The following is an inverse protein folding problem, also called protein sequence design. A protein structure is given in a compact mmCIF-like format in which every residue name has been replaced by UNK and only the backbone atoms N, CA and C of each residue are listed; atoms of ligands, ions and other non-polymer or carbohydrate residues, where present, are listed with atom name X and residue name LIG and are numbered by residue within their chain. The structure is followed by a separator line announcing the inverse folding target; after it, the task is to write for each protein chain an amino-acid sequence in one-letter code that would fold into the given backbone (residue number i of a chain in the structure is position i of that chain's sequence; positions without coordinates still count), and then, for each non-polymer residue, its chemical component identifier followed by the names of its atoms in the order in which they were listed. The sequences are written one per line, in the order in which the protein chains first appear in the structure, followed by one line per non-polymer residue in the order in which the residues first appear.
data_IF_712671521111
#
_entry.id   IF_712671521111
#
_cell.length_a   1.000
_cell.length_b   1.000
_cell.length_c   1.000
_cell.angle_alpha   90.00
_cell.angle_beta   90.00
_cell.angle_gamma   90.00
#
_symmetry.space_group_name_H-M   'P 1'
#
loop_
_entity.id
_entity.type
_entity.pdbx_description
1 polymer ?
#
# COMPACT_ATOMS: atom_id res chain seq x y z
N UNK A 1 6.31 -30.20 18.19
CA UNK A 1 5.14 -29.76 16.79
C UNK A 1 6.16 -31.16 15.55
N UNK A 2 5.21 -31.89 15.07
CA UNK A 2 5.89 -32.92 14.49
C UNK A 2 6.18 -31.46 12.94
N UNK A 3 7.32 -32.72 12.47
CA UNK A 3 7.60 -31.37 10.95
C UNK A 3 6.85 -31.31 9.61
N UNK A 4 5.99 -32.78 9.89
CA UNK A 4 4.42 -32.26 8.82
C UNK A 4 3.52 -31.32 8.80
N UNK A 5 3.25 -30.78 10.14
CA UNK A 5 2.23 -29.63 11.38
C UNK A 5 3.23 -28.31 10.33
N UNK A 6 4.14 -28.22 10.82
CA UNK A 6 5.41 -27.02 10.02
C UNK A 6 5.21 -26.98 9.26
N UNK A 7 5.35 -27.93 8.35
CA UNK A 7 5.54 -27.69 6.86
C UNK A 7 4.14 -27.20 5.69
N UNK A 8 3.06 -27.71 6.52
CA UNK A 8 1.59 -27.60 6.38
C UNK A 8 1.72 -26.36 6.82
N UNK A 9 1.74 -25.65 7.88
CA UNK A 9 1.52 -24.01 8.38
C UNK A 9 2.46 -23.46 6.69
N UNK A 10 4.07 -23.60 7.31
CA UNK A 10 4.55 -22.58 6.03
C UNK A 10 3.88 -22.48 4.61
N UNK A 11 3.64 -23.63 4.43
CA UNK A 11 2.58 -23.89 3.01
C UNK A 11 1.06 -22.60 2.79
N UNK A 12 0.46 -22.78 4.16
CA UNK A 12 -0.71 -21.94 4.22
C UNK A 12 -0.27 -20.65 4.14
N UNK A 13 0.71 -20.17 4.78
CA UNK A 13 1.72 -18.49 5.25
C UNK A 13 1.89 -18.48 4.01
N UNK A 14 2.67 -19.26 3.11
CA UNK A 14 2.65 -18.85 1.74
C UNK A 14 1.86 -18.32 0.88
N UNK A 15 0.65 -19.40 0.53
CA UNK A 15 -0.41 -18.77 0.06
C UNK A 15 -0.97 -17.60 0.49
N UNK A 16 -1.31 -17.66 1.68
CA UNK A 16 -2.10 -16.48 2.45
C UNK A 16 -1.58 -15.15 1.80
N UNK A 17 -0.09 -14.91 1.44
CA UNK A 17 0.67 -14.11 0.96
C UNK A 17 0.90 -13.68 -0.43
N UNK A 18 1.01 -15.08 -1.30
CA UNK A 18 0.99 -15.08 -2.50
C UNK A 18 -0.65 -14.18 -3.04
N UNK A 19 -1.72 -15.16 -2.39
CA UNK A 19 -3.16 -14.29 -2.36
C UNK A 19 -3.30 -13.25 -2.29
N UNK A 20 -3.06 -12.19 -1.43
CA UNK A 20 -3.21 -11.10 -1.86
C UNK A 20 -2.22 -10.30 -2.63
N UNK A 21 -1.36 -10.76 -2.85
CA UNK A 21 -0.62 -10.13 -3.99
C UNK A 21 -1.23 -10.18 -5.50
N UNK A 22 -1.95 -11.62 -5.71
CA UNK A 22 -2.18 -12.17 -6.84
C UNK A 22 -3.59 -11.43 -7.13
N UNK A 23 -4.32 -11.12 -5.97
CA UNK A 23 -5.77 -10.36 -6.09
C UNK A 23 -5.18 -8.87 -6.40
N UNK A 24 -4.17 -8.30 -5.87
CA UNK A 24 -4.11 -6.65 -6.47
C UNK A 24 -3.27 -6.87 -7.75
N UNK A 25 -2.74 -7.73 -7.87
CA UNK A 25 -2.15 -8.12 -9.32
C UNK A 25 -3.50 -8.06 -10.37
N UNK A 26 -4.49 -8.88 -10.24
CA UNK A 26 -5.29 -8.85 -11.18
C UNK A 26 -6.75 -8.25 -10.89
N UNK A 27 -6.61 -7.00 -9.47
CA UNK A 27 -7.27 -5.87 -10.03
C UNK A 27 -6.79 -4.91 -10.81
N UNK A 28 -5.51 -5.26 -11.01
CA UNK A 28 -4.82 -4.11 -12.11
C UNK A 28 -5.05 -4.81 -13.81
N UNK A 29 -5.79 -5.47 -13.63
CA UNK A 29 -5.69 -6.58 -14.94
C UNK A 29 -4.24 -6.83 -15.55
N UNK A 30 -2.97 -7.65 -14.15
CA UNK A 30 -1.92 -7.73 -14.95
C UNK A 30 -1.73 -8.71 -15.60
N UNK A 31 -1.57 -9.11 -16.76
CA UNK A 31 -1.95 -10.78 -17.55
C UNK A 31 -0.83 -11.67 -16.81
N UNK A 32 -1.48 -12.88 -17.07
CA UNK A 32 -0.82 -13.76 -16.42
C UNK A 32 0.52 -13.94 -16.55
N UNK A 33 1.37 -13.75 -17.59
CA UNK A 33 2.14 -13.85 -18.20
C UNK A 33 3.74 -12.90 -17.27
N UNK A 34 2.99 -12.00 -16.96
CA UNK A 34 3.64 -10.72 -16.41
C UNK A 34 4.36 -11.35 -14.87
N UNK A 35 2.82 -12.23 -14.25
CA UNK A 35 2.75 -12.80 -12.95
C UNK A 35 3.96 -13.98 -12.94
N UNK A 36 3.64 -14.88 -13.94
CA UNK A 36 4.84 -15.38 -14.04
C UNK A 36 6.38 -15.23 -14.37
N UNK A 37 6.40 -14.37 -14.86
CA UNK A 37 7.38 -13.66 -15.09
C UNK A 37 8.22 -12.88 -13.60
N UNK A 38 7.51 -12.31 -12.76
CA UNK A 38 7.79 -12.14 -11.64
C UNK A 38 8.09 -13.07 -10.43
N UNK A 39 7.70 -14.53 -10.30
CA UNK A 39 8.02 -15.47 -9.79
C UNK A 39 9.35 -15.83 -10.27
N UNK A 40 9.53 -16.06 -11.44
CA UNK A 40 10.50 -16.31 -11.84
C UNK A 40 12.19 -15.27 -11.57
N UNK A 41 11.52 -14.43 -11.49
CA UNK A 41 12.39 -13.04 -10.77
C UNK A 41 12.50 -13.22 -9.50
N UNK A 42 11.60 -13.70 -8.91
CA UNK A 42 11.84 -13.41 -7.21
C UNK A 42 12.83 -15.02 -6.68
N UNK A 43 12.41 -15.88 -7.80
CA UNK A 43 13.53 -17.13 -7.37
C UNK A 43 14.38 -16.67 -7.89
N UNK A 44 15.35 -15.69 -8.12
CA UNK A 44 16.61 -15.60 -8.52
C UNK A 44 16.95 -16.10 -9.88
N UNK A 45 16.01 -16.65 -10.70
CA UNK A 45 16.57 -16.74 -12.12
C UNK A 45 15.96 -16.00 -13.32
N UNK A 46 17.45 -14.81 -12.50
CA UNK A 46 17.25 -13.41 -13.31
C UNK A 46 18.59 -13.98 -14.73
N UNK A 47 18.37 -14.00 -16.22
CA UNK A 47 19.33 -13.91 -17.34
C UNK A 47 20.07 -13.29 -16.70
N UNK A 48 20.21 -12.23 -16.17
CA UNK A 48 21.77 -11.00 -16.22
C UNK A 48 22.41 -11.27 -15.05
N UNK A 49 22.08 -12.26 -13.99
CA UNK A 49 23.06 -12.65 -12.71
C UNK A 49 23.49 -11.88 -11.89
N UNK A 50 22.43 -10.53 -11.57
CA UNK A 50 22.04 -9.74 -10.44
C UNK A 50 20.88 -10.48 -9.33
N UNK A 51 21.18 -10.77 -8.00
CA UNK A 51 20.59 -11.11 -7.34
C UNK A 51 19.55 -9.69 -6.89
N UNK A 52 18.32 -9.83 -6.94
CA UNK A 52 17.63 -8.81 -6.24
C UNK A 52 17.87 -9.00 -4.94
N UNK A 53 17.66 -7.61 -4.86
CA UNK A 53 17.38 -6.69 -3.64
C UNK A 53 16.99 -5.91 -3.27
N UNK A 54 16.51 -5.38 -2.16
CA UNK A 54 15.24 -4.20 -2.12
C UNK A 54 16.38 -3.34 -1.36
N UNK A 55 16.47 -2.14 -1.93
CA UNK A 55 17.18 -1.25 -1.67
C UNK A 55 16.56 0.40 -1.35
N UNK A 56 16.12 1.09 -0.01
CA UNK A 56 15.93 1.98 0.29
C UNK A 56 16.86 3.23 0.14
N UNK A 57 16.12 4.30 -1.07
CA UNK A 57 16.58 5.33 -1.67
C UNK A 57 16.26 6.90 -0.36
N UNK A 58 16.72 7.54 -0.19
CA UNK A 58 16.40 8.89 0.45
C UNK A 58 16.93 10.26 -0.46
N UNK A 59 15.90 11.04 -0.53
CA UNK A 59 16.13 12.36 -1.30
C UNK A 59 14.98 13.53 -1.08
N UNK A 60 15.74 14.49 -0.90
CA UNK A 60 15.18 15.67 -1.64
C UNK A 60 14.74 16.23 -2.35
N UNK A 61 13.30 16.49 -3.12
CA UNK A 61 12.92 16.57 -4.30
C UNK A 61 12.50 18.07 -4.84
N UNK A 62 11.42 18.25 -5.59
CA UNK A 62 11.60 19.83 -6.07
C UNK A 62 10.65 20.67 -5.09
N UNK A 63 11.29 21.72 -4.63
CA UNK A 63 10.64 22.85 -3.44
C UNK A 63 10.90 22.12 -2.19
N UNK A 64 11.43 21.17 -2.11
CA UNK A 64 12.01 20.43 -0.36
C UNK A 64 11.16 19.69 -0.02
N UNK A 65 10.07 18.86 -1.01
CA UNK A 65 9.73 17.86 -0.81
C UNK A 65 10.20 16.60 -0.22
N UNK A 66 10.19 16.17 0.74
CA UNK A 66 11.15 14.85 1.55
C UNK A 66 10.38 13.72 0.77
N UNK A 67 11.38 12.15 0.27
CA UNK A 67 11.16 11.38 -0.89
C UNK A 67 12.01 10.13 0.12
N UNK A 68 10.94 9.13 0.48
CA UNK A 68 11.34 8.02 0.74
C UNK A 68 11.20 6.57 -0.75
N UNK A 69 12.26 6.03 -1.40
CA UNK A 69 11.88 5.71 -2.44
C UNK A 69 12.29 4.23 -1.90
N UNK A 70 11.48 3.60 -2.08
CA UNK A 70 11.30 1.82 -2.23
C UNK A 70 11.65 1.23 -3.22
N UNK A 71 13.21 0.76 -3.66
CA UNK A 71 13.19 -0.10 -4.99
C UNK A 71 13.81 -1.41 -4.59
N UNK A 72 13.41 -2.16 -5.76
CA UNK A 72 13.38 -3.67 -6.25
C UNK A 72 14.73 -3.78 -7.41
N UNK A 73 15.58 -3.96 -7.15
CA UNK A 73 16.54 -4.07 -8.24
C UNK A 73 17.84 -5.19 -8.52
N UNK A 74 18.56 -5.76 -9.31
CA UNK A 74 19.09 -6.39 -9.72
C UNK A 74 20.71 -6.02 -9.55
N UNK A 75 20.64 -4.65 -9.22
CA UNK A 75 22.18 -3.48 -9.74
C UNK A 75 21.60 -1.39 -8.98
N UNK A 76 22.27 -2.14 -7.85
CA UNK A 76 22.61 -0.35 -7.13
C UNK A 76 22.37 0.93 -7.62
N UNK A 77 23.98 0.30 -8.33
CA UNK A 77 24.69 1.44 -8.91
C UNK A 77 23.62 2.28 -10.27
N UNK A 78 22.90 1.54 -11.06
CA UNK A 78 21.97 1.75 -12.09
C UNK A 78 21.00 2.14 -11.58
N UNK A 79 20.65 2.19 -10.89
CA UNK A 79 19.47 2.50 -10.16
C UNK A 79 19.64 3.42 -9.31
N UNK A 80 20.57 3.84 -8.51
CA UNK A 80 20.73 5.42 -8.04
C UNK A 80 21.18 6.25 -9.00
N UNK A 81 21.79 5.87 -10.20
CA UNK A 81 22.20 6.48 -11.43
C UNK A 81 20.92 7.39 -12.12
N UNK A 82 19.95 6.56 -11.98
CA UNK A 82 18.48 7.02 -12.50
C UNK A 82 17.93 7.67 -12.07
N UNK A 83 18.10 7.39 -10.37
CA UNK A 83 17.10 7.91 -9.61
C UNK A 83 17.93 9.62 -9.54
N UNK A 84 19.16 9.28 -9.77
CA UNK A 84 20.02 10.98 -9.26
C UNK A 84 19.57 11.85 -10.68
N UNK A 85 19.52 11.24 -11.95
CA UNK A 85 19.45 11.98 -13.17
C UNK A 85 17.81 12.60 -12.85
N UNK A 86 16.62 11.52 -12.89
CA UNK A 86 15.28 12.43 -12.28
C UNK A 86 15.30 13.19 -11.79
N UNK A 87 15.64 13.19 -10.28
CA UNK A 87 15.89 14.04 -9.18
C UNK A 87 16.96 15.54 -10.02
N UNK A 88 17.97 15.40 -10.29
CA UNK A 88 18.15 16.77 -10.75
C UNK A 88 17.94 17.36 -11.74
N UNK A 89 16.74 16.63 -12.32
CA UNK A 89 15.95 17.73 -13.43
C UNK A 89 14.50 18.46 -13.01
N UNK A 90 14.54 18.21 -11.54
CA UNK A 90 13.73 18.98 -11.19
C UNK A 90 14.28 19.30 -9.75
N UNK A 91 15.70 19.62 -9.95
CA UNK A 91 16.36 20.50 -8.54
C UNK A 91 16.62 19.96 -6.92
N UNK A 92 16.03 18.43 -7.45
CA UNK A 92 15.86 17.70 -6.32
C UNK A 92 17.58 17.10 -6.35
N UNK A 93 17.93 16.37 -5.14
CA UNK A 93 19.52 15.51 -4.63
C UNK A 93 18.97 14.23 -3.58
N UNK A 94 19.58 13.29 -3.63
CA UNK A 94 19.85 11.79 -2.53
C UNK A 94 20.56 12.85 -1.48
N UNK A 95 19.79 12.51 -0.36
CA UNK A 95 20.26 13.32 1.14
C UNK A 95 19.25 12.58 1.95
N UNK A 96 19.23 12.28 3.37
CA UNK A 96 19.57 11.69 4.63
C UNK A 96 17.84 12.38 4.88
N UNK A 97 16.82 11.62 4.65
CA UNK A 97 15.42 11.94 5.19
C UNK A 97 14.38 11.41 6.24
N UNK A 98 14.99 10.14 6.34
CA UNK A 98 14.35 8.93 7.35
C UNK A 98 14.28 9.44 8.50
N UNK A 99 14.77 10.37 9.02
CA UNK A 99 14.46 10.99 9.90
C UNK A 99 12.99 11.83 10.24
N UNK A 100 12.20 12.43 8.89
CA UNK A 100 11.43 12.77 8.57
C UNK A 100 10.15 12.04 8.90
N UNK A 101 10.01 10.79 8.40
CA UNK A 101 9.18 9.77 8.52
C UNK A 101 9.39 8.26 9.87
N UNK A 102 8.43 8.33 10.48
CA UNK A 102 8.09 6.72 10.99
C UNK A 102 7.88 6.16 10.14
N UNK A 103 8.17 4.61 10.61
CA UNK A 103 7.82 3.39 9.45
C UNK A 103 6.58 3.14 10.71
N UNK A 104 5.68 2.97 9.93
CA UNK A 104 4.13 2.49 10.88
C UNK A 104 3.88 1.01 9.87
N UNK A 105 2.82 0.47 10.91
CA UNK A 105 2.18 -0.71 10.42
C UNK A 105 0.89 -0.17 9.94
N UNK A 106 0.34 -0.70 8.34
CA UNK A 106 -0.83 -0.79 7.65
C UNK A 106 -1.60 -1.67 7.13
N UNK A 107 -2.97 -1.76 7.42
CA UNK A 107 -3.37 -2.86 7.73
C UNK A 107 -4.93 -2.31 6.78
N UNK A 108 -5.23 -2.48 5.46
CA UNK A 108 -6.33 -2.18 4.14
C UNK A 108 -6.99 -3.45 4.51
N UNK A 109 -8.81 -2.89 4.96
CA UNK A 109 -9.40 -4.21 4.91
C UNK A 109 -10.83 -3.36 4.48
N UNK A 110 -11.79 -4.23 4.43
CA UNK A 110 -13.33 -4.32 4.02
C UNK A 110 -13.91 -5.26 5.03
N UNK A 111 -15.13 -4.60 5.33
CA UNK A 111 -16.38 -5.47 5.77
C UNK A 111 -17.20 -6.07 5.08
N UNK A 112 -17.21 -7.55 5.24
CA UNK A 112 -18.18 -8.49 4.14
C UNK A 112 -19.34 -7.94 4.23
N UNK A 113 -19.61 -6.82 3.80
CA UNK A 113 -21.59 -6.36 3.68
C UNK A 113 -22.16 -7.71 3.01
N UNK A 114 -23.14 -8.18 3.84
CA UNK A 114 -23.77 -9.92 3.79
C UNK A 114 -24.69 -9.24 2.72
N UNK A 115 -24.28 -9.40 1.30
CA UNK A 115 -25.25 -8.86 0.25
C UNK A 115 -26.10 -10.09 0.16
N UNK A 116 -27.42 -9.79 1.00
CA UNK A 116 -28.44 -10.57 0.66
C UNK A 116 -29.07 -9.67 -1.47
N UNK A 117 -28.57 -11.51 -1.58
CA UNK A 117 -29.03 -10.97 -3.12
C UNK A 117 -30.19 -10.61 -2.84
N UNK A 118 -31.26 -9.64 -3.28
CA UNK A 118 -32.75 -8.90 -3.53
C UNK A 118 -33.07 -9.58 -5.11
N UNK A 119 -33.54 -10.03 -5.27
CA UNK A 119 -34.36 -10.42 -6.63
C UNK A 119 -35.80 -10.07 -6.23
N UNK A 120 -36.38 -9.00 -6.56
CA UNK A 120 -37.67 -8.23 -7.17
C UNK A 120 -37.45 -6.89 -7.15
N UNK A 121 -38.26 -6.30 -8.48
CA UNK A 121 -37.91 -5.19 -8.64
C UNK A 121 -39.67 -5.14 -8.42
N UNK A 122 -40.26 -4.05 -7.13
CA UNK A 122 -41.20 -2.85 -7.02
C UNK A 122 -40.73 -2.19 -5.95
N UNK A 123 -41.57 -0.68 -5.53
CA UNK A 123 -41.68 0.56 -4.91
C UNK A 123 -40.77 0.06 -3.13
N UNK A 124 -40.39 -1.25 -3.00
CA UNK A 124 -39.54 -1.90 -1.89
C UNK A 124 -38.19 -1.49 -2.00
N UNK A 125 -37.57 -0.73 -3.33
CA UNK A 125 -36.24 -0.03 -3.68
C UNK A 125 -35.59 0.88 -2.82
N UNK A 126 -35.99 1.27 -2.58
CA UNK A 126 -36.01 2.65 -1.90
C UNK A 126 -36.11 2.80 -0.22
N UNK A 127 -36.61 2.43 0.44
CA UNK A 127 -36.56 1.50 1.63
C UNK A 127 -35.46 0.59 1.95
N UNK A 128 -35.33 -0.27 0.99
CA UNK A 128 -33.84 -1.25 1.08
C UNK A 128 -33.10 -0.47 0.72
N UNK A 129 -32.56 0.27 0.13
CA UNK A 129 -31.29 1.32 -0.37
C UNK A 129 -30.93 2.23 0.62
N UNK A 130 -32.38 2.63 1.53
CA UNK A 130 -31.95 3.70 2.80
C UNK A 130 -31.29 2.67 3.93
N UNK A 131 -32.10 1.19 4.49
CA UNK A 131 -31.82 0.38 4.94
C UNK A 131 -30.52 -0.26 4.76
N UNK A 132 -30.33 -0.51 3.52
CA UNK A 132 -28.79 -1.05 3.02
C UNK A 132 -27.82 0.37 3.37
N UNK A 133 -27.77 1.43 2.89
CA UNK A 133 -26.96 2.51 3.29
C UNK A 133 -27.00 2.78 5.10
N UNK A 134 -27.71 2.77 5.55
CA UNK A 134 -27.87 2.95 7.24
C UNK A 134 -27.00 1.01 7.98
N UNK A 135 -26.97 0.19 6.97
CA UNK A 135 -26.30 -0.82 7.84
C UNK A 135 -24.72 -1.03 7.08
N UNK A 136 -24.15 -0.15 5.88
CA UNK A 136 -23.20 -0.17 5.71
C UNK A 136 -22.59 0.79 6.31
N UNK A 137 -23.39 1.85 6.64
CA UNK A 137 -22.73 2.81 7.97
C UNK A 137 -22.50 2.26 9.40
N UNK A 138 -23.40 1.63 9.91
CA UNK A 138 -23.40 0.91 11.51
C UNK A 138 -21.75 -0.44 10.70
N UNK A 139 -21.65 -0.87 9.84
CA UNK A 139 -20.76 -1.99 9.03
C UNK A 139 -19.83 -1.16 9.41
N UNK A 140 -19.35 0.14 9.08
CA UNK A 140 -17.99 0.62 8.97
C UNK A 140 -17.64 1.38 10.03
N UNK A 141 -18.55 1.37 10.95
CA UNK A 141 -18.38 3.02 12.56
C UNK A 141 -17.99 0.99 13.03
N UNK A 142 -18.59 0.20 13.37
CA UNK A 142 -17.74 -1.91 13.65
C UNK A 142 -16.73 -2.02 13.54
N UNK A 143 -16.44 -1.49 12.23
CA UNK A 143 -14.80 -2.11 11.98
C UNK A 143 -13.87 -1.35 12.28
N UNK A 144 -13.96 0.12 12.52
CA UNK A 144 -13.13 1.14 12.77
C UNK A 144 -13.26 1.17 14.25
N UNK A 145 -14.13 0.75 14.92
CA UNK A 145 -13.63 0.13 16.62
C UNK A 145 -12.98 -0.45 16.55
N UNK A 146 -13.11 -1.62 16.17
CA UNK A 146 -12.42 -3.11 16.12
C UNK A 146 -10.62 -2.81 15.60
N UNK A 147 -10.70 -2.17 14.82
CA UNK A 147 -9.33 -1.61 14.39
C UNK A 147 -8.33 -1.01 15.22
N UNK A 148 -9.29 -0.09 16.17
CA UNK A 148 -8.69 0.64 17.44
C UNK A 148 -8.15 0.14 18.80
N UNK A 149 -9.30 -1.15 18.71
CA UNK A 149 -9.23 -2.45 19.50
C UNK A 149 -7.79 -2.80 19.27
N UNK A 150 -7.41 -3.44 18.13
CA UNK A 150 -6.57 -4.15 17.59
C UNK A 150 -5.31 -3.88 17.59
N UNK A 151 -5.41 -2.31 18.21
CA UNK A 151 -3.71 -1.57 17.63
C UNK A 151 -3.51 -0.56 16.72
N UNK A 152 -4.72 -0.20 16.32
CA UNK A 152 -4.92 1.15 15.22
C UNK A 152 -4.91 2.62 16.46
N UNK A 153 -3.75 3.05 15.57
CA UNK A 153 -3.66 4.42 16.02
C UNK A 153 -4.60 5.73 15.32
N UNK A 154 -4.42 5.03 13.98
CA UNK A 154 -5.32 6.00 12.84
C UNK A 154 -6.40 4.45 12.12
N UNK A 155 -7.59 5.38 11.61
CA UNK A 155 -8.38 4.75 10.72
C UNK A 155 -9.07 5.56 9.98
N UNK A 156 -8.29 5.34 8.67
CA UNK A 156 -9.46 6.20 7.76
C UNK A 156 -9.84 5.30 6.55
N UNK A 157 -10.99 6.13 5.95
CA UNK A 157 -11.83 5.48 4.77
C UNK A 157 -10.97 5.98 3.77
N UNK A 158 -9.95 4.77 2.97
CA UNK A 158 -9.35 5.40 1.50
C UNK A 158 -10.26 5.17 0.29
N UNK A 159 -11.10 4.38 0.38
CA UNK A 159 -11.88 4.44 -0.86
C UNK A 159 -13.37 3.80 -0.40
N UNK A 160 -14.34 3.56 -1.59
CA UNK A 160 -15.44 3.60 -0.82
C UNK A 160 -15.87 1.86 -0.52
N UNK A 161 -16.03 2.00 1.22
CA UNK A 161 -16.04 0.45 2.23
C UNK A 161 -14.60 0.16 2.11
N UNK A 162 -13.19 0.76 1.97
CA UNK A 162 -12.01 0.13 2.03
C UNK A 162 -11.19 1.23 3.06
N UNK A 163 -11.00 0.68 4.81
CA UNK A 163 -10.92 0.78 5.68
C UNK A 163 -9.47 0.81 5.69
N UNK A 164 -8.10 1.97 5.79
CA UNK A 164 -6.99 1.63 6.12
C UNK A 164 -6.84 2.20 7.86
N UNK A 165 -6.29 1.62 8.51
CA UNK A 165 -5.96 1.11 10.18
C UNK A 165 -4.03 1.36 9.98
N UNK A 166 -3.59 2.16 10.59
CA UNK A 166 -2.39 2.52 10.73
C UNK A 166 -2.58 2.35 12.47
N UNK A 167 -0.81 1.88 12.87
CA UNK A 167 -0.45 1.29 13.77
C UNK A 167 1.06 1.49 14.31
N UNK A 168 1.80 1.19 15.06
CA UNK A 168 2.91 1.42 15.37
C UNK A 168 3.56 -0.22 14.71
N UNK A 169 4.55 -0.01 13.71
CA UNK A 169 5.25 -1.00 13.09
C UNK A 169 5.33 -2.33 13.88
N UNK A 170 5.18 -2.36 15.63
CA UNK A 170 5.50 -3.39 16.15
C UNK A 170 4.20 -4.17 16.51
N UNK A 171 3.08 -3.52 16.09
CA UNK A 171 1.90 -3.74 16.64
C UNK A 171 1.21 -4.67 15.22
N UNK A 172 1.61 -4.42 13.83
CA UNK A 172 1.13 -4.54 12.89
C UNK A 172 0.75 -6.17 12.75
N UNK A 173 1.54 -7.22 13.17
CA UNK A 173 1.09 -8.43 13.46
C UNK A 173 0.13 -8.67 13.72
N UNK A 174 -0.44 -8.23 15.43
CA UNK A 174 -0.78 -8.17 16.18
C UNK A 174 -3.02 -7.94 15.40
N UNK A 175 -2.72 -6.61 15.10
CA UNK A 175 -3.83 -6.05 14.74
C UNK A 175 -4.00 -7.10 12.97
N UNK A 176 -2.88 -7.19 12.40
CA UNK A 176 -3.44 -7.97 11.42
C UNK A 176 -4.00 -9.35 11.37
N UNK A 177 -3.56 -9.96 12.13
CA UNK A 177 -4.48 -11.49 12.85
C UNK A 177 -5.34 -11.42 13.58
N UNK A 178 -5.75 -9.98 14.84
CA UNK A 178 -6.98 -9.95 14.95
C UNK A 178 -8.67 -9.65 13.80
N UNK A 179 -7.48 -8.59 12.61
CA UNK A 179 -8.22 -8.21 12.27
C UNK A 179 -8.44 -9.68 11.25
N UNK A 180 -8.00 -10.51 10.97
CA UNK A 180 -8.14 -11.93 9.80
C UNK A 180 -8.85 -13.24 11.09
N UNK A 181 -8.77 -13.09 12.29
CA UNK A 181 -9.65 -13.72 12.73
C UNK A 181 -11.17 -13.47 12.97
N UNK A 182 -11.28 -12.58 12.93
CA UNK A 182 -12.88 -12.25 12.35
C UNK A 182 -13.26 -12.50 10.96
N UNK A 183 -14.47 -13.04 10.48
CA UNK A 183 -14.78 -13.71 9.72
C UNK A 183 -15.55 -12.85 8.57
N UNK A 184 -15.84 -11.54 9.56
CA UNK A 184 -16.64 -10.23 8.85
C UNK A 184 -15.28 -9.10 8.70
N UNK A 185 -14.73 -9.40 8.02
CA UNK A 185 -13.34 -8.81 7.73
C UNK A 185 -12.86 -9.25 6.28
N UNK A 186 -12.88 -8.76 4.82
CA UNK A 186 -11.51 -9.03 4.34
C UNK A 186 -10.26 -8.22 4.56
N UNK A 187 -9.40 -8.91 4.81
CA UNK A 187 -8.07 -8.23 4.19
C UNK A 187 -7.52 -8.02 2.59
N UNK A 188 -7.40 -6.37 2.39
CA UNK A 188 -6.81 -6.59 1.35
C UNK A 188 -5.52 -6.28 1.17
N UNK A 189 -4.52 -5.71 2.19
CA UNK A 189 -3.48 -5.58 2.42
C UNK A 189 -2.93 -5.24 4.06
N UNK A 190 -1.45 -6.04 3.58
CA UNK A 190 -1.00 -5.83 5.30
C UNK A 190 0.30 -5.03 4.98
N UNK A 191 0.98 -3.67 5.60
CA UNK A 191 2.06 -3.39 4.82
C UNK A 191 2.54 -2.67 5.94
N UNK A 192 4.03 -2.47 5.83
CA UNK A 192 5.00 -1.35 6.78
C UNK A 192 4.84 -0.29 5.26
N UNK A 193 5.25 0.75 5.84
CA UNK A 193 4.75 2.18 5.20
C UNK A 193 5.53 3.21 5.87
N UNK A 194 6.33 4.14 4.99
CA UNK A 194 7.29 5.42 5.58
C UNK A 194 5.18 6.53 6.01
N UNK A 195 5.60 6.95 7.21
CA UNK A 195 4.39 8.27 7.11
C UNK A 195 5.51 9.27 7.88
N UNK A 196 4.96 10.05 7.07
CA UNK A 196 6.02 11.74 7.05
C UNK A 196 5.22 11.89 9.05
N UNK A 197 6.12 12.27 9.74
CA UNK A 197 6.01 13.17 11.05
C UNK A 197 5.26 14.19 10.69
N UNK A 198 5.65 15.19 9.68
CA UNK A 198 5.30 16.65 9.53
C UNK A 198 5.11 16.81 7.79
N UNK A 199 3.91 16.72 7.64
CA UNK A 199 2.98 17.37 6.29
C UNK A 199 3.66 18.13 6.21
N UNK A 200 3.99 19.11 5.05
CA UNK A 200 3.90 19.88 4.15
C UNK A 200 2.69 20.16 3.59
N UNK A 201 1.85 21.57 3.62
CA UNK A 201 1.29 22.11 2.49
C UNK A 201 1.37 22.12 1.49
N UNK A 202 -0.16 21.70 0.13
CA UNK A 202 -0.13 21.75 -1.34
C UNK A 202 0.81 22.99 -1.30
N UNK A 203 1.60 23.38 -2.17
CA UNK A 203 2.05 25.05 -2.37
C UNK A 203 0.56 25.88 -3.35
N UNK A 204 0.66 26.55 -3.08
CA UNK A 204 -0.68 27.49 -3.71
C UNK A 204 -0.39 27.93 -5.09
N UNK A 205 0.84 27.76 -5.20
CA UNK A 205 1.12 28.19 -6.96
C UNK A 205 1.25 26.67 -8.17
N UNK A 206 0.29 26.86 -9.04
CA UNK A 206 0.02 26.20 -9.40
C UNK A 206 1.08 25.12 -10.76
N UNK A 207 2.27 26.27 -10.60
CA UNK A 207 3.46 25.58 -11.70
C UNK A 207 4.04 25.11 -10.94
N UNK A 208 4.06 25.12 -9.13
CA UNK A 208 4.83 24.45 -8.12
C UNK A 208 4.59 22.60 -8.38
N UNK A 209 2.72 23.01 -7.99
CA UNK A 209 2.32 22.04 -7.86
C UNK A 209 2.56 21.11 -9.29
N UNK A 210 2.39 20.94 -10.19
CA UNK A 210 2.76 20.35 -11.41
C UNK A 210 4.33 20.38 -11.72
N UNK A 211 5.35 20.91 -11.21
CA UNK A 211 6.43 20.60 -11.32
C UNK A 211 6.78 19.45 -10.39
N UNK A 212 5.88 19.36 -8.84
CA UNK A 212 5.68 18.37 -7.96
C UNK A 212 5.74 17.59 -8.71
N UNK A 213 4.18 17.26 -9.34
CA UNK A 213 3.45 16.15 -9.76
C UNK A 213 4.15 15.17 -10.81
N UNK A 214 4.83 16.22 -11.56
CA UNK A 214 6.03 15.91 -12.93
C UNK A 214 6.87 14.73 -12.29
N UNK A 215 7.45 15.62 -11.06
CA UNK A 215 8.79 14.61 -10.41
C UNK A 215 8.34 13.05 -9.81
N UNK A 216 7.17 13.27 -9.37
CA UNK A 216 6.41 12.29 -8.66
C UNK A 216 5.92 10.77 -9.89
N UNK A 217 5.82 11.61 -10.87
CA UNK A 217 5.31 10.77 -12.09
C UNK A 217 6.88 10.27 -12.46
N UNK A 218 7.42 11.01 -13.00
CA UNK A 218 9.11 10.24 -13.19
C UNK A 218 10.04 9.31 -12.48
N UNK A 219 9.64 9.72 -10.93
CA UNK A 219 9.97 8.60 -10.38
C UNK A 219 9.24 7.27 -10.18
N UNK A 220 8.02 7.70 -9.79
CA UNK A 220 7.47 6.12 -9.96
C UNK A 220 7.23 5.39 -11.69
N UNK A 221 7.33 5.88 -12.69
CA UNK A 221 7.51 5.51 -13.35
C UNK A 221 9.12 4.73 -14.15
N UNK A 222 9.38 4.90 -12.97
CA UNK A 222 11.14 3.84 -13.03
C UNK A 222 10.65 2.53 -12.28
N UNK A 223 11.50 1.57 -13.70
CA UNK A 223 11.04 0.31 -13.29
C UNK A 223 11.06 -0.55 -11.91
N UNK A 224 12.20 0.05 -11.51
CA UNK A 224 12.84 -0.34 -10.18
C UNK A 224 12.34 0.05 -8.79
N UNK A 225 11.45 1.06 -8.73
CA UNK A 225 10.74 1.80 -7.76
C UNK A 225 9.59 0.83 -7.67
N UNK A 226 9.42 0.44 -6.62
CA UNK A 226 8.11 -0.19 -6.07
C UNK A 226 7.49 0.95 -5.16
N UNK A 227 7.47 1.66 -4.50
CA UNK A 227 6.96 2.31 -3.60
C UNK A 227 7.94 3.75 -3.48
N UNK A 228 7.00 5.03 -3.55
CA UNK A 228 7.43 6.03 -3.42
C UNK A 228 6.24 6.81 -2.46
N UNK A 229 7.31 7.61 -1.16
CA UNK A 229 6.86 8.03 -0.14
C UNK A 229 7.18 9.33 -0.21
N UNK A 230 6.37 10.46 0.39
CA UNK A 230 6.16 11.59 0.37
C UNK A 230 5.79 12.59 1.88
N UNK A 231 6.30 13.88 2.09
CA UNK A 231 5.82 14.31 2.84
C UNK A 231 4.34 15.59 2.67
N UNK A 232 4.19 15.32 1.03
CA UNK A 232 2.95 15.52 0.86
C UNK A 232 1.53 15.38 1.36
N UNK A 233 0.73 16.12 1.69
CA UNK A 233 -0.81 15.55 1.96
C UNK A 233 -1.53 13.88 0.87
N UNK A 234 -1.79 13.32 1.49
CA UNK A 234 -2.43 11.98 1.20
C UNK A 234 -3.37 12.20 -0.26
N UNK A 235 -3.83 14.15 -0.41
CA UNK A 235 -4.56 14.05 -1.47
C UNK A 235 -3.61 14.59 -2.86
N UNK A 236 -2.11 14.83 -2.59
CA UNK A 236 -1.62 15.26 -3.53
C UNK A 236 -0.37 13.97 -3.67
N UNK A 237 -0.75 12.81 -2.90
CA UNK A 237 0.33 11.35 -3.46
C UNK A 237 -0.54 11.04 -4.47
N UNK A 238 0.40 10.28 -5.80
CA UNK A 238 0.50 9.62 -6.75
C UNK A 238 0.03 8.39 -5.66
N UNK A 239 -1.26 7.81 -5.34
CA UNK A 239 -1.34 6.28 -5.28
C UNK A 239 -1.02 5.31 -6.02
N UNK A 240 -0.21 4.51 -6.27
CA UNK A 240 0.38 3.39 -6.88
C UNK A 240 -0.67 2.40 -7.41
#
# INVERSE_FOLDING_TARGET
MKRSALFSKLGLEIVSAIRSALNKARAHSLPKENIDKAFKRAEGNTQDGGAIENVTYEAFGAYGVALVIEAVTDNRTRTAMKLRSTLNRFSGQIAQVAYLFERKGVVQFRPLSKTATITTADEEAIEAQQQQQQLSETALDQAMEVALEAGAEDVDEVAPGLLEAVCPMTELQTMSRHLAEQSTYQIESVELRYQPEVVIDDPEDQDMRRIIRRMLHDINDLEEVVRLYTNLPSSSQLLP
#
